data_IF_958507938419
#
_entry.id   IF_958507938419
#
_cell.length_a   1.000
_cell.length_b   1.000
_cell.length_c   1.000
_cell.angle_alpha   90.00
_cell.angle_beta   90.00
_cell.angle_gamma   90.00
#
_symmetry.space_group_name_H-M   'P 1'
#
loop_
_entity.id
_entity.type
_entity.pdbx_description
1 polymer ?
#
# COMPACT_ATOMS: atom_id res chain seq x y z
N UNK A 1 -7.44 46.56 48.12
CA UNK A 1 -6.99 44.98 48.34
C UNK A 1 -7.89 44.38 47.38
N UNK A 2 -7.62 45.15 46.31
CA UNK A 2 -8.78 43.82 44.97
C UNK A 2 -8.25 44.16 43.68
N UNK A 3 -7.06 44.02 43.29
CA UNK A 3 -6.20 43.70 42.27
C UNK A 3 -5.44 42.65 41.52
N UNK A 4 -5.26 41.47 42.33
CA UNK A 4 -4.90 39.71 42.22
C UNK A 4 -4.82 38.94 41.13
N UNK A 5 -6.35 38.74 40.98
CA UNK A 5 -6.66 37.59 40.67
C UNK A 5 -7.47 38.03 39.24
N UNK A 6 -6.51 38.10 38.23
CA UNK A 6 -7.57 38.17 36.78
C UNK A 6 -6.23 37.81 35.95
N UNK A 7 -5.30 37.35 36.18
CA UNK A 7 -3.94 36.52 35.45
C UNK A 7 -3.82 35.02 35.06
N UNK A 8 -4.47 34.37 36.00
CA UNK A 8 -4.16 33.10 36.21
C UNK A 8 -5.35 32.28 35.19
N UNK A 9 -5.98 32.49 34.71
CA UNK A 9 -7.39 31.81 33.69
C UNK A 9 -6.88 31.79 32.23
N UNK A 10 -5.77 32.09 31.64
CA UNK A 10 -6.02 32.55 30.13
C UNK A 10 -5.10 31.70 29.45
N UNK A 11 -3.84 30.69 30.79
CA UNK A 11 -3.06 30.31 29.58
C UNK A 11 -2.99 28.13 29.39
N UNK A 12 -4.20 27.89 30.42
CA UNK A 12 -5.04 26.82 29.98
C UNK A 12 -5.75 26.28 29.04
N UNK A 13 -5.75 27.34 27.90
CA UNK A 13 -6.71 26.45 26.66
C UNK A 13 -6.06 26.73 25.59
N UNK A 14 -4.98 26.95 25.33
CA UNK A 14 -3.56 26.87 23.87
C UNK A 14 -2.79 25.65 23.93
N UNK A 15 -2.82 25.14 25.22
CA UNK A 15 -2.33 23.65 24.93
C UNK A 15 -3.39 22.82 24.33
N UNK A 16 -4.31 22.83 24.46
CA UNK A 16 -5.49 21.26 23.70
C UNK A 16 -5.46 21.32 22.41
N UNK A 17 -5.21 22.32 21.49
CA UNK A 17 -5.63 22.83 19.88
C UNK A 17 -4.09 21.88 19.35
N UNK A 18 -3.53 21.75 19.70
CA UNK A 18 -2.23 20.96 18.91
C UNK A 18 -2.18 19.65 18.64
N UNK A 19 -2.95 18.50 19.07
CA UNK A 19 -2.16 17.50 19.33
C UNK A 19 -3.23 16.65 18.31
N UNK A 20 -4.24 16.93 17.46
CA UNK A 20 -5.50 16.52 16.36
C UNK A 20 -5.18 16.67 15.09
N UNK A 21 -3.69 17.44 14.49
CA UNK A 21 -3.72 17.96 13.22
C UNK A 21 -2.43 16.90 12.35
N UNK A 22 -2.21 15.98 13.33
CA UNK A 22 -0.87 15.16 12.80
C UNK A 22 -1.51 13.77 12.17
N UNK A 23 -2.52 13.45 11.53
CA UNK A 23 -3.37 12.16 11.49
C UNK A 23 -3.63 11.83 10.06
N UNK A 24 -4.26 13.42 9.46
CA UNK A 24 -4.89 12.85 8.10
C UNK A 24 -3.77 13.19 6.50
N UNK A 25 -2.81 12.77 6.79
CA UNK A 25 -1.44 12.71 5.69
C UNK A 25 -0.78 11.34 5.59
N UNK A 26 -1.44 10.28 6.08
CA UNK A 26 -0.74 8.84 5.52
C UNK A 26 -1.60 8.30 5.30
N UNK A 27 -1.39 7.12 3.98
CA UNK A 27 -2.05 6.20 3.51
C UNK A 27 -1.15 4.91 3.54
N UNK A 28 -1.45 3.92 3.79
CA UNK A 28 -1.03 2.64 3.74
C UNK A 28 -0.90 1.75 2.33
N UNK A 29 -0.01 1.22 1.83
CA UNK A 29 0.18 0.29 0.62
C UNK A 29 0.58 -0.74 1.78
N UNK A 30 -0.29 -1.95 1.08
CA UNK A 30 0.19 -2.70 1.21
C UNK A 30 0.64 -3.96 -0.61
N UNK A 31 1.72 -4.30 -0.73
CA UNK A 31 2.45 -4.57 -1.90
C UNK A 31 3.35 -6.00 -1.56
N UNK A 32 3.28 -7.16 -2.03
CA UNK A 32 3.44 -8.41 -1.94
C UNK A 32 3.64 -8.69 -0.41
N UNK A 33 2.96 -8.13 0.30
CA UNK A 33 2.37 -9.13 1.64
C UNK A 33 3.36 -8.02 2.37
N UNK A 34 4.13 -6.99 2.00
CA UNK A 34 4.57 -5.80 2.84
C UNK A 34 3.79 -4.32 3.28
N UNK A 35 3.85 -3.85 4.41
CA UNK A 35 3.07 -3.13 4.63
C UNK A 35 3.57 -1.23 4.35
N UNK A 36 3.62 -0.64 3.94
CA UNK A 36 4.59 0.29 3.96
C UNK A 36 3.24 1.89 4.29
N UNK A 37 3.90 2.66 4.86
CA UNK A 37 3.15 4.29 4.34
C UNK A 37 3.65 4.87 3.82
N UNK A 38 2.70 5.78 2.90
CA UNK A 38 3.33 6.95 2.05
C UNK A 38 2.69 8.10 2.23
N UNK A 39 3.08 9.14 1.98
CA UNK A 39 2.60 10.47 1.89
C UNK A 39 1.48 10.78 1.23
N UNK A 40 0.39 11.19 1.56
CA UNK A 40 -0.76 11.95 1.04
C UNK A 40 -0.29 12.83 0.30
N UNK A 41 -0.66 12.93 -1.00
CA UNK A 41 -0.58 14.00 -1.86
C UNK A 41 -1.86 14.82 -1.96
N UNK A 42 -1.73 16.32 -1.69
CA UNK A 42 -2.49 17.31 -1.50
C UNK A 42 -3.59 17.50 -2.77
N UNK A 43 -3.30 16.54 -4.07
CA UNK A 43 -4.84 16.97 -4.82
C UNK A 43 -5.29 16.16 -4.89
N UNK A 44 -5.94 14.90 -4.22
CA UNK A 44 -6.27 13.74 -4.50
C UNK A 44 -8.06 13.52 -3.86
N UNK A 45 -8.89 13.78 -5.11
CA UNK A 45 -9.81 13.35 -5.14
C UNK A 45 -10.46 12.17 -5.76
N UNK A 46 -9.95 11.73 -6.27
CA UNK A 46 -9.59 10.44 -6.81
C UNK A 46 -9.38 9.22 -6.55
N UNK A 47 -10.29 7.88 -6.84
CA UNK A 47 -10.10 6.33 -6.35
C UNK A 47 -8.67 6.09 -6.58
N UNK A 48 -7.73 7.28 -7.15
CA UNK A 48 -6.47 6.68 -7.85
C UNK A 48 -5.48 7.02 -6.39
N UNK A 49 -4.51 6.15 -6.53
CA UNK A 49 -3.81 6.54 -5.47
C UNK A 49 -2.24 6.89 -6.10
N UNK A 50 -1.96 8.15 -6.12
CA UNK A 50 -0.61 8.56 -6.66
C UNK A 50 -0.12 8.96 -5.39
N UNK A 51 1.62 8.31 -5.62
CA UNK A 51 2.65 8.33 -4.75
C UNK A 51 3.71 9.33 -5.20
N UNK A 52 4.64 9.48 -4.43
CA UNK A 52 6.18 10.39 -4.36
C UNK A 52 7.10 9.23 -5.68
N UNK A 53 7.72 9.79 -6.20
CA UNK A 53 8.78 8.37 -6.72
C UNK A 53 9.58 7.71 -5.63
N UNK A 54 9.94 7.98 -4.34
CA UNK A 54 10.30 7.91 -3.53
C UNK A 54 9.88 7.13 -2.37
N UNK A 55 8.44 6.68 -2.77
CA UNK A 55 7.70 6.33 -1.75
C UNK A 55 7.09 5.08 -2.71
N UNK A 56 6.92 5.28 -4.31
CA UNK A 56 6.86 4.26 -5.59
C UNK A 56 7.91 2.81 -4.80
N UNK A 57 9.06 3.46 -4.98
CA UNK A 57 10.49 2.48 -4.72
C UNK A 57 10.37 1.67 -3.26
N UNK A 58 9.93 2.65 -2.34
CA UNK A 58 10.05 2.48 -0.86
C UNK A 58 8.90 1.30 -1.28
N UNK A 59 7.71 1.55 -1.20
CA UNK A 59 6.83 0.35 -0.96
C UNK A 59 6.13 -0.62 -1.89
N UNK A 60 6.77 -0.62 -3.50
CA UNK A 60 6.42 -1.51 -4.46
C UNK A 60 7.86 -1.71 -4.65
N UNK A 61 9.54 -1.65 -4.69
CA UNK A 61 10.72 -1.82 -5.34
C UNK A 61 10.60 -1.21 -7.03
N UNK A 62 9.66 -0.81 -7.34
CA UNK A 62 9.62 -0.04 -8.56
C UNK A 62 10.38 1.54 -8.57
N UNK A 63 10.91 1.57 -10.08
CA UNK A 63 11.42 2.96 -9.89
C UNK A 63 10.81 2.89 -11.62
N UNK A 64 10.83 4.23 -11.73
CA UNK A 64 10.86 4.99 -12.90
C UNK A 64 12.41 5.07 -14.08
N UNK A 65 12.12 4.39 -15.41
CA UNK A 65 13.30 4.73 -16.12
C UNK A 65 12.49 4.91 -17.72
N UNK A 66 13.45 5.58 -18.29
CA UNK A 66 13.46 5.99 -19.56
C UNK A 66 12.11 4.97 -20.55
N UNK A 67 12.98 3.37 -19.71
CA UNK A 67 11.80 2.19 -20.43
C UNK A 67 10.98 2.00 -20.38
N UNK A 68 10.39 2.40 -19.22
CA UNK A 68 9.31 2.14 -18.19
C UNK A 68 9.64 1.63 -16.57
N UNK A 69 8.20 1.37 -16.00
CA UNK A 69 8.84 0.75 -14.82
C UNK A 69 9.33 -0.56 -14.44
N UNK A 70 10.29 -0.32 -13.94
CA UNK A 70 11.17 -1.13 -13.78
C UNK A 70 11.38 -1.92 -12.17
N UNK A 71 11.47 -3.00 -11.98
CA UNK A 71 11.89 -3.59 -10.58
C UNK A 71 12.98 -5.34 -11.13
N UNK A 72 13.97 -4.90 -10.78
CA UNK A 72 14.69 -5.93 -10.96
C UNK A 72 15.28 -5.79 -12.79
N UNK A 73 14.81 -7.08 -13.26
CA UNK A 73 14.94 -7.46 -14.13
C UNK A 73 13.69 -7.34 -14.95
N UNK A 74 12.39 -6.99 -14.34
CA UNK A 74 11.15 -6.85 -15.01
C UNK A 74 10.64 -5.43 -15.20
N UNK A 75 10.45 -5.18 -16.63
CA UNK A 75 10.41 -3.51 -16.90
C UNK A 75 8.87 -3.93 -17.63
N UNK A 76 8.06 -2.40 -17.29
CA UNK A 76 6.81 -2.84 -18.04
C UNK A 76 6.85 -1.15 -18.35
N UNK A 77 7.06 -1.21 -19.87
CA UNK A 77 6.92 0.05 -20.79
C UNK A 77 5.02 0.83 -20.59
N UNK A 78 5.77 2.40 -20.72
CA UNK A 78 4.15 2.95 -19.96
C UNK A 78 3.79 3.56 -21.54
N UNK A 79 2.87 3.55 -22.23
CA UNK A 79 2.09 4.18 -23.37
C UNK A 79 2.36 5.56 -23.65
N UNK A 80 3.01 5.90 -24.94
CA UNK A 80 3.32 7.10 -24.52
C UNK A 80 2.41 8.67 -24.84
N UNK A 81 1.10 8.20 -25.05
CA UNK A 81 0.12 8.29 -25.92
C UNK A 81 -0.76 8.80 -24.20
N UNK A 82 -0.13 7.78 -23.44
CA UNK A 82 -1.31 8.07 -21.95
C UNK A 82 0.19 8.56 -21.12
N UNK A 83 0.92 9.03 -21.13
CA UNK A 83 2.12 9.18 -19.54
C UNK A 83 1.53 10.00 -18.64
N UNK A 84 0.84 10.55 -19.09
CA UNK A 84 0.19 11.63 -18.10
C UNK A 84 -1.18 11.24 -17.08
N UNK A 85 -1.67 10.09 -17.36
CA UNK A 85 -2.25 8.87 -16.57
C UNK A 85 -1.21 8.08 -15.02
N UNK A 86 -0.01 8.15 -15.39
CA UNK A 86 0.98 7.54 -14.81
C UNK A 86 2.06 8.45 -14.10
N UNK A 87 2.43 9.22 -14.43
CA UNK A 87 3.07 10.41 -14.11
C UNK A 87 2.68 12.32 -13.90
N UNK A 88 3.09 12.85 -13.00
CA UNK A 88 2.03 14.54 -13.00
C UNK A 88 3.53 15.09 -12.37
N UNK A 89 3.94 15.64 -12.58
CA UNK A 89 4.86 16.69 -11.91
C UNK A 89 3.95 18.06 -11.69
N UNK A 90 4.17 18.01 -10.26
CA UNK A 90 3.54 19.72 -9.63
C UNK A 90 4.65 20.38 -9.04
N UNK A 91 5.31 21.54 -9.87
CA UNK A 91 6.14 22.42 -9.49
C UNK A 91 7.75 21.41 -9.54
N UNK A 92 8.10 21.54 -7.76
CA UNK A 92 9.31 19.98 -7.97
C UNK A 92 9.07 18.71 -7.76
N UNK A 93 7.85 18.49 -7.32
CA UNK A 93 7.13 17.20 -7.18
C UNK A 93 7.17 16.65 -8.02
N UNK A 94 7.48 14.92 -8.59
CA UNK A 94 7.33 14.02 -9.38
C UNK A 94 6.61 13.40 -8.80
N UNK A 95 4.82 13.06 -9.12
CA UNK A 95 4.21 12.07 -8.53
C UNK A 95 4.06 10.51 -9.48
N UNK A 96 3.42 9.46 -9.09
CA UNK A 96 3.24 8.61 -9.61
C UNK A 96 2.02 7.59 -9.38
N UNK A 97 0.89 7.49 -10.69
CA UNK A 97 -0.37 7.06 -9.90
C UNK A 97 -0.13 5.26 -9.97
N UNK A 98 0.10 4.66 -8.58
CA UNK A 98 -0.17 3.11 -8.74
C UNK A 98 -1.08 2.53 -9.30
N UNK A 99 -2.60 3.06 -8.77
CA UNK A 99 -3.31 2.59 -9.14
C UNK A 99 -3.69 2.48 -10.82
N UNK A 100 -3.28 3.06 -11.22
CA UNK A 100 -3.24 3.31 -12.52
C UNK A 100 -2.46 2.34 -13.44
N UNK A 101 -1.24 2.30 -12.81
CA UNK A 101 0.15 1.47 -12.93
C UNK A 101 -0.39 -0.20 -12.78
N UNK A 102 -1.02 -0.17 -11.45
CA UNK A 102 -1.90 -1.61 -11.36
C UNK A 102 -2.35 -1.71 -12.29
N UNK A 103 -3.49 -1.35 -12.84
CA UNK A 103 -4.42 -1.29 -14.28
C UNK A 103 -4.23 -1.87 -15.38
N UNK A 104 -2.95 -1.08 -15.51
CA UNK A 104 -2.10 -1.15 -16.91
C UNK A 104 -1.20 -2.63 -16.66
N UNK A 105 -0.86 -3.05 -15.69
CA UNK A 105 -0.28 -4.63 -15.53
C UNK A 105 -1.54 -5.63 -15.10
N UNK A 106 -2.71 -4.69 -15.12
CA UNK A 106 -4.06 -6.29 -15.16
C UNK A 106 -3.67 -7.01 -13.49
N UNK A 107 -2.62 -5.85 -12.59
CA UNK A 107 -2.62 -6.42 -10.81
C UNK A 107 -4.05 -6.01 -10.62
N UNK A 108 -4.35 -6.94 -9.95
CA UNK A 108 -5.59 -6.65 -8.82
C UNK A 108 -5.67 -5.52 -7.68
N UNK A 109 -6.68 -4.23 -7.26
CA UNK A 109 -6.41 -3.50 -6.52
C UNK A 109 -7.58 -3.39 -5.57
N UNK A 110 -7.37 -3.52 -4.46
CA UNK A 110 -8.35 -2.85 -3.61
C UNK A 110 -8.19 -1.89 -2.43
N UNK A 111 -9.25 -0.92 -2.55
CA UNK A 111 -9.29 0.15 -2.31
C UNK A 111 -10.18 0.89 -0.44
N UNK A 112 -9.66 0.58 0.57
CA UNK A 112 -10.80 1.13 1.80
C UNK A 112 -10.27 2.64 2.14
N UNK A 113 -10.93 3.45 0.92
CA UNK A 113 -10.82 4.94 0.86
C UNK A 113 -10.52 5.46 2.52
N UNK A 114 -12.21 5.03 3.41
CA UNK A 114 -12.06 5.30 4.55
C UNK A 114 -11.05 5.30 5.27
N UNK A 115 -10.24 4.36 5.54
CA UNK A 115 -9.30 3.96 6.55
C UNK A 115 -7.90 4.43 5.65
N UNK A 116 -8.07 4.90 4.82
CA UNK A 116 -6.67 5.51 3.51
C UNK A 116 -5.79 3.79 3.46
N UNK A 117 -6.50 2.62 3.14
CA UNK A 117 -5.55 1.88 3.05
C UNK A 117 -5.95 1.16 1.05
N UNK A 118 -4.70 1.08 1.05
CA UNK A 118 -5.12 0.19 -0.74
C UNK A 118 -3.87 -1.12 -0.48
N UNK A 119 -4.27 -1.87 -1.23
CA UNK A 119 -3.91 -3.31 -1.09
C UNK A 119 -3.83 -4.06 -2.89
N UNK A 120 -2.64 -4.29 -2.78
CA UNK A 120 -2.10 -4.74 -3.79
C UNK A 120 -2.11 -5.81 -4.38
N UNK A 121 -2.79 -6.98 -5.30
CA UNK A 121 -2.93 -8.58 -4.89
C UNK A 121 -1.54 -8.63 -5.59
N UNK A 122 -1.42 -10.32 -5.99
CA UNK A 122 -0.26 -11.18 -6.68
C UNK A 122 -0.51 -10.42 -8.57
N UNK A 123 0.43 -9.91 -9.05
CA UNK A 123 0.47 -9.84 -10.41
C UNK A 123 0.36 -11.31 -11.04
N UNK A 124 -0.13 -10.96 -12.61
CA UNK A 124 -0.38 -12.00 -13.34
C UNK A 124 0.23 -13.29 -13.46
N UNK A 125 1.89 -12.51 -13.75
CA UNK A 125 2.87 -13.41 -13.91
C UNK A 125 3.35 -14.21 -12.70
N UNK A 126 3.27 -13.84 -11.69
CA UNK A 126 3.21 -14.15 -10.36
C UNK A 126 1.91 -15.44 -9.83
N UNK A 127 0.74 -15.13 -10.69
CA UNK A 127 -0.36 -15.87 -10.24
C UNK A 127 -0.68 -16.75 -10.94
N UNK A 128 0.03 -17.05 -12.41
CA UNK A 128 -0.07 -17.78 -13.48
C UNK A 128 0.91 -18.84 -13.23
N UNK A 129 2.04 -18.52 -12.85
CA UNK A 129 3.44 -19.52 -12.75
C UNK A 129 2.64 -20.41 -11.64
N UNK A 130 2.39 -20.31 -10.24
CA UNK A 130 1.21 -21.33 -9.63
C UNK A 130 1.06 -22.00 -10.31
N UNK A 131 -0.82 -21.69 -11.03
CA UNK A 131 -0.82 -22.44 -12.27
C UNK A 131 -0.44 -22.86 -12.83
N UNK A 132 0.19 -22.74 -13.42
CA UNK A 132 0.87 -23.50 -14.67
C UNK A 132 2.21 -24.83 -13.86
N UNK A 133 3.10 -24.19 -12.78
CA UNK A 133 3.21 -25.69 -12.20
C UNK A 133 3.11 -26.69 -11.83
N UNK A 134 1.45 -26.16 -11.16
CA UNK A 134 1.04 -26.68 -10.54
C UNK A 134 1.35 -26.99 -9.07
N UNK A 135 2.25 -25.96 -8.97
CA UNK A 135 3.10 -25.66 -7.52
C UNK A 135 1.71 -25.05 -6.47
N UNK A 136 1.42 -25.49 -5.54
CA UNK A 136 0.66 -24.65 -4.76
C UNK A 136 1.43 -23.18 -3.63
N UNK A 137 1.10 -21.93 -3.83
CA UNK A 137 1.92 -21.21 -2.64
C UNK A 137 2.07 -21.79 -1.64
N UNK A 138 3.16 -22.02 -0.92
CA UNK A 138 3.60 -21.85 0.38
C UNK A 138 2.81 -21.02 1.30
N UNK A 139 2.16 -21.63 2.53
CA UNK A 139 1.60 -20.59 3.83
C UNK A 139 2.47 -21.17 5.02
N UNK A 140 2.00 -20.37 6.02
CA UNK A 140 2.05 -21.22 7.53
C UNK A 140 1.43 -20.26 8.10
N UNK A 141 0.76 -21.26 8.77
CA UNK A 141 -0.08 -20.89 9.92
C UNK A 141 -0.36 -21.60 11.17
N UNK A 142 -0.30 -20.50 12.35
CA UNK A 142 -0.89 -21.12 13.65
C UNK A 142 -1.77 -22.50 14.01
N UNK A 143 -1.54 -23.59 14.54
CA UNK A 143 -2.50 -24.58 15.21
C UNK A 143 -3.15 -23.98 16.24
N UNK A 144 -4.08 -24.90 16.80
CA UNK A 144 -4.82 -24.27 18.52
C UNK A 144 -3.90 -23.75 19.51
N UNK A 145 -2.35 -24.42 19.10
CA UNK A 145 -1.39 -24.11 20.26
C UNK A 145 -0.45 -23.26 19.93
N UNK A 146 -0.51 -22.36 19.17
CA UNK A 146 0.35 -21.11 18.75
C UNK A 146 1.39 -21.56 17.71
N UNK A 147 1.53 -23.26 17.83
CA UNK A 147 2.76 -23.59 16.84
C UNK A 147 2.10 -23.77 15.51
N UNK A 148 3.82 -22.72 14.55
CA UNK A 148 3.76 -23.01 13.57
C UNK A 148 3.64 -24.43 12.43
N UNK A 149 2.48 -24.31 11.20
CA UNK A 149 2.88 -25.26 10.54
C UNK A 149 2.86 -24.83 9.15
N UNK A 150 3.49 -25.15 8.08
CA UNK A 150 3.85 -24.49 7.01
C UNK A 150 3.32 -25.76 5.96
N UNK A 151 2.72 -25.31 4.53
CA UNK A 151 2.53 -25.80 3.65
C UNK A 151 3.40 -27.03 3.68
N UNK A 152 4.60 -26.64 3.18
CA UNK A 152 5.96 -26.95 2.86
C UNK A 152 6.30 -28.50 3.75
N UNK A 153 5.44 -28.70 5.45
CA UNK A 153 5.82 -29.72 6.07
C UNK A 153 5.19 -31.26 5.57
N UNK A 154 3.91 -31.06 4.68
CA UNK A 154 3.17 -32.04 4.24
C UNK A 154 3.60 -32.36 2.76
N UNK A 155 4.92 -31.76 2.33
CA UNK A 155 5.05 -32.33 0.81
C UNK A 155 5.61 -33.78 1.03
N UNK A 156 4.68 -34.64 0.03
CA UNK A 156 4.75 -35.81 -0.46
C UNK A 156 3.65 -36.33 -0.01
N UNK A 157 2.64 -35.77 1.05
CA UNK A 157 1.40 -36.23 1.61
C UNK A 157 0.37 -35.60 0.40
N UNK A 158 -1.14 -36.23 0.65
CA UNK A 158 -2.21 -35.94 0.22
C UNK A 158 -3.28 -35.13 0.98
N UNK A 159 -2.84 -34.00 0.95
CA UNK A 159 -3.57 -32.55 1.72
C UNK A 159 -5.11 -32.28 1.37
N UNK A 160 -5.87 -32.36 2.52
CA UNK A 160 -7.21 -31.81 2.05
C UNK A 160 -7.41 -30.48 2.67
N UNK A 161 -7.23 -29.34 2.21
CA UNK A 161 -7.72 -27.69 2.55
C UNK A 161 -8.94 -27.39 2.67
N UNK A 162 -9.45 -26.96 4.19
CA UNK A 162 -11.17 -26.63 3.54
C UNK A 162 -10.68 -25.15 4.35
N UNK A 163 -11.64 -24.32 3.65
CA UNK A 163 -12.11 -23.34 5.00
C UNK A 163 -13.55 -22.96 5.00
N UNK A 164 -13.76 -22.11 6.60
CA UNK A 164 -15.16 -22.26 6.31
C UNK A 164 -15.18 -20.70 7.42
N UNK A 165 -16.06 -20.04 7.32
CA UNK A 165 -16.28 -18.84 8.27
C UNK A 165 -17.54 -19.06 9.13
N UNK A 166 -17.44 -18.27 10.22
CA UNK A 166 -18.40 -18.49 11.34
C UNK A 166 -18.76 -16.89 11.46
N UNK A 167 -20.10 -16.45 10.77
CA UNK A 167 -20.30 -15.41 10.86
C UNK A 167 -22.03 -15.68 11.23
#
# INVERSE_FOLDING_TARGET
MIRQLVWTATVLVVAGLVAQARDQGRRVVIYDGVTTQVAAMADQTTKDLWVTMADLKRATGFVVKPQGVCREQLCFPLPKDRKAEFVSKQGRITSFNLTAFARLIKQPVAADEKNAVWYFGPRPDVRDSYISSLDAPNFTLPDANGKLNSLSDFKGKKLLLVTWASW
#
